data_IF_266258283301
#
_entry.id   IF_266258283301
#
_cell.length_a   1.000
_cell.length_b   1.000
_cell.length_c   1.000
_cell.angle_alpha   90.00
_cell.angle_beta   90.00
_cell.angle_gamma   90.00
#
_symmetry.space_group_name_H-M   'P 1'
#
loop_
_entity.id
_entity.type
_entity.pdbx_description
1 polymer ?
#
# COMPACT_ATOMS: atom_id res chain seq x y z
N UNK A 1 -14.12 -3.74 9.75
CA UNK A 1 -13.00 -2.99 8.77
C UNK A 1 -13.64 -3.11 7.66
N UNK A 2 -13.71 -1.67 7.16
CA UNK A 2 -13.75 -1.66 5.70
C UNK A 2 -12.70 -1.84 4.99
N UNK A 3 -13.42 -2.38 3.99
CA UNK A 3 -12.29 -2.48 2.72
C UNK A 3 -11.18 -1.51 2.84
N UNK A 4 -11.29 -0.50 2.48
CA UNK A 4 -9.84 0.80 2.69
C UNK A 4 -9.14 0.31 3.94
N UNK A 5 -9.71 -0.21 4.99
CA UNK A 5 -9.32 -0.49 6.66
C UNK A 5 -8.12 -1.75 6.43
N UNK A 6 -9.12 -2.18 5.90
CA UNK A 6 -8.49 -4.19 5.39
C UNK A 6 -7.33 -3.78 4.43
N UNK A 7 -7.54 -3.21 3.32
CA UNK A 7 -6.11 -2.56 2.41
C UNK A 7 -4.90 -2.16 3.48
N UNK A 8 -5.55 -0.78 4.21
CA UNK A 8 -4.19 -0.07 4.62
C UNK A 8 -3.47 -0.83 5.30
N UNK A 9 -4.04 -2.30 6.20
CA UNK A 9 -3.44 -3.12 7.14
C UNK A 9 -2.47 -3.78 6.19
N UNK A 10 -2.82 -4.44 5.30
CA UNK A 10 -2.06 -5.61 4.33
C UNK A 10 -0.94 -4.33 3.40
N UNK A 11 -1.22 -3.14 3.31
CA UNK A 11 0.02 -2.60 2.50
C UNK A 11 1.12 -1.99 3.81
N UNK A 12 0.59 -2.11 5.17
CA UNK A 12 1.58 -1.36 5.77
C UNK A 12 2.24 -2.93 6.17
N UNK A 13 1.61 -3.99 6.35
CA UNK A 13 2.65 -5.14 6.60
C UNK A 13 3.79 -5.96 5.51
N UNK A 14 2.70 -5.82 4.58
CA UNK A 14 4.01 -5.62 2.92
C UNK A 14 4.94 -4.61 3.11
N UNK A 15 4.57 -3.62 3.20
CA UNK A 15 5.83 -2.52 3.17
C UNK A 15 6.54 -2.35 4.11
N UNK A 16 6.73 -2.56 5.74
CA UNK A 16 7.12 -2.97 6.38
C UNK A 16 7.95 -4.03 6.59
N UNK A 17 7.64 -4.79 5.95
CA UNK A 17 8.37 -6.12 5.89
C UNK A 17 9.79 -5.93 4.93
N UNK A 18 9.35 -5.14 3.85
CA UNK A 18 10.69 -4.51 2.90
C UNK A 18 11.27 -3.75 3.40
N UNK A 19 10.85 -2.61 4.11
CA UNK A 19 11.99 -1.90 4.67
C UNK A 19 12.96 -2.41 5.70
N UNK A 20 12.28 -3.56 6.76
CA UNK A 20 12.98 -4.15 7.67
C UNK A 20 13.95 -5.27 6.74
N UNK A 21 13.63 -5.42 5.74
CA UNK A 21 14.80 -6.26 5.01
C UNK A 21 16.05 -6.07 4.36
N UNK A 22 16.84 -6.02 4.90
CA UNK A 22 18.14 -5.91 4.41
C UNK A 22 18.90 -6.48 3.16
N UNK A 23 18.21 -7.41 2.94
CA UNK A 23 18.56 -7.87 1.39
C UNK A 23 17.97 -7.22 0.33
N UNK A 24 16.66 -6.64 0.32
CA UNK A 24 16.15 -5.88 -0.54
C UNK A 24 16.53 -4.56 -1.03
N UNK A 25 16.38 -4.12 -1.94
CA UNK A 25 17.12 -2.74 -1.95
C UNK A 25 15.36 -1.71 -2.25
N UNK A 26 14.23 -2.18 -2.43
CA UNK A 26 13.50 -1.56 -3.04
C UNK A 26 12.33 -2.45 -3.30
N UNK A 27 11.37 -2.03 -3.40
CA UNK A 27 10.03 -2.55 -4.26
C UNK A 27 9.50 -1.69 -5.51
N UNK A 28 8.67 -2.19 -6.65
CA UNK A 28 7.94 -1.56 -7.62
C UNK A 28 6.43 -1.82 -7.34
N UNK A 29 5.57 -0.69 -7.43
CA UNK A 29 4.11 -1.28 -7.00
C UNK A 29 3.39 -1.21 -8.46
N UNK A 30 3.02 -2.73 -8.85
CA UNK A 30 2.30 -2.42 -9.91
C UNK A 30 0.63 -3.04 -9.25
N UNK A 31 -0.33 -2.45 -10.20
CA UNK A 31 -0.58 -1.34 -11.46
C UNK A 31 -0.95 -0.41 -10.56
N UNK A 32 -0.75 1.11 -11.35
CA UNK A 32 -1.09 2.23 -10.50
C UNK A 32 -2.77 2.59 -11.25
N UNK A 33 -3.29 2.07 -11.96
CA UNK A 33 -4.41 1.87 -12.31
C UNK A 33 -5.58 0.51 -12.22
N UNK A 34 -6.60 0.05 -11.97
CA UNK A 34 -6.96 -0.87 -12.38
C UNK A 34 -7.15 -0.92 -13.43
N UNK A 35 -7.09 -2.13 -14.46
CA UNK A 35 -7.43 -2.72 -15.55
C UNK A 35 -8.73 -3.33 -16.29
N UNK A 36 -9.56 -3.00 -16.44
CA UNK A 36 -11.05 -4.29 -16.91
C UNK A 36 -11.23 -5.07 -15.48
N UNK A 37 -11.08 -6.24 -15.32
CA UNK A 37 -11.51 -6.66 -13.97
C UNK A 37 -10.36 -7.03 -13.03
N UNK A 38 -8.84 -6.51 -13.35
CA UNK A 38 -8.14 -6.39 -12.37
C UNK A 38 -8.20 -5.07 -11.72
N UNK A 39 -8.74 -5.87 -10.50
CA UNK A 39 -9.09 -4.46 -9.31
C UNK A 39 -8.05 -4.38 -8.19
N UNK A 40 -7.11 -4.21 -8.96
CA UNK A 40 -5.26 -4.00 -7.96
C UNK A 40 -4.97 -2.86 -8.22
N UNK A 41 -5.11 -1.79 -9.05
CA UNK A 41 -4.55 -0.52 -9.06
C UNK A 41 -4.23 -0.01 -7.59
N UNK A 42 -3.46 1.21 -7.55
CA UNK A 42 -3.59 2.02 -6.30
C UNK A 42 -4.69 3.08 -6.38
N UNK A 43 -4.97 3.69 -7.74
CA UNK A 43 -6.30 4.07 -8.41
C UNK A 43 -7.09 3.31 -9.17
N UNK A 44 -8.59 3.62 -9.12
CA UNK A 44 -9.77 3.32 -9.89
C UNK A 44 -9.14 3.43 -11.17
N UNK A 45 -10.51 2.92 -12.68
CA UNK A 45 -9.88 3.40 -13.42
C UNK A 45 -10.41 4.84 -14.04
N UNK A 46 -10.87 5.69 -13.18
CA UNK A 46 -11.02 6.66 -13.12
C UNK A 46 -9.86 7.91 -12.48
N UNK A 47 -8.83 6.66 -12.13
CA UNK A 47 -7.66 7.48 -11.17
C UNK A 47 -8.07 8.27 -9.94
N UNK A 48 -9.35 8.11 -9.43
CA UNK A 48 -9.54 8.28 -8.11
C UNK A 48 -9.24 7.29 -7.18
N UNK A 49 -8.83 8.03 -5.79
CA UNK A 49 -8.01 7.10 -4.79
C UNK A 49 -8.40 6.30 -4.22
N UNK A 50 -8.50 4.80 -4.12
CA UNK A 50 -9.13 3.69 -3.33
C UNK A 50 -9.15 3.89 -1.56
N UNK A 51 -8.13 4.68 -1.56
CA UNK A 51 -7.58 5.01 0.43
C UNK A 51 -7.21 6.37 -0.04
N UNK A 52 -7.20 6.93 1.17
CA UNK A 52 -6.22 8.35 1.28
C UNK A 52 -4.72 8.25 1.13
N UNK A 53 -4.75 8.52 -0.41
CA UNK A 53 -3.11 9.60 -0.85
C UNK A 53 -2.34 9.28 0.36
N UNK A 54 -2.63 10.23 1.18
CA UNK A 54 -1.71 10.53 2.18
C UNK A 54 -1.16 9.65 3.19
N UNK A 55 -2.18 8.55 3.24
CA UNK A 55 -1.69 7.62 4.33
C UNK A 55 -0.83 6.63 3.32
N UNK A 56 -1.63 6.50 1.92
CA UNK A 56 -0.92 5.25 1.40
C UNK A 56 0.63 6.15 0.78
N UNK A 57 0.96 7.46 0.82
CA UNK A 57 2.32 7.96 0.88
C UNK A 57 3.33 7.93 1.47
N UNK A 58 2.35 7.60 3.18
CA UNK A 58 3.61 7.45 4.52
C UNK A 58 3.93 6.05 4.41
N UNK A 59 2.89 5.32 3.83
CA UNK A 59 3.53 3.60 4.27
C UNK A 59 4.30 3.65 2.99
N UNK A 60 4.00 4.14 2.07
CA UNK A 60 5.20 3.72 0.69
C UNK A 60 6.80 4.08 1.04
N UNK A 61 6.64 5.71 1.31
CA UNK A 61 8.26 5.80 2.35
C UNK A 61 8.97 5.26 3.38
N UNK A 62 7.95 4.82 4.48
CA UNK A 62 8.25 4.18 5.20
C UNK A 62 8.09 5.11 6.35
N UNK A 63 7.37 6.08 6.48
CA UNK A 63 6.93 7.30 7.24
C UNK A 63 6.54 6.91 8.51
N UNK A 64 5.28 6.09 8.69
CA UNK A 64 4.09 6.03 10.12
C UNK A 64 5.74 5.47 10.59
N UNK A 65 4.83 5.20 11.97
CA UNK A 65 5.46 4.59 12.93
C UNK A 65 5.21 2.98 13.09
N UNK A 66 6.00 1.99 13.05
CA UNK A 66 5.79 0.69 13.42
C UNK A 66 4.34 0.29 14.11
N UNK A 67 3.27 0.03 13.59
CA UNK A 67 2.53 -1.07 14.30
C UNK A 67 2.86 -1.70 14.79
N UNK A 68 2.88 -2.08 16.36
CA UNK A 68 3.53 -3.36 16.71
C UNK A 68 2.27 -4.67 16.31
N UNK A 69 3.03 -5.92 15.78
CA UNK A 69 1.78 -6.65 15.41
C UNK A 69 1.96 -7.37 16.52
N UNK A 70 0.51 -7.83 16.84
CA UNK A 70 -0.40 -8.55 17.94
C UNK A 70 -0.11 -9.98 17.39
#
# INVERSE_FOLDING_TARGET
>A
MSDEEAFLARLRDLVGAVHDSAGLAGFCWTQLTDTLQEKNGLLDEHRRTNADVDVVRRIIVGAEPDQPND
#
